data_IF_589150952945
#
_entry.id   IF_589150952945
#
_cell.length_a   1.000
_cell.length_b   1.000
_cell.length_c   1.000
_cell.angle_alpha   90.00
_cell.angle_beta   90.00
_cell.angle_gamma   90.00
#
_symmetry.space_group_name_H-M   'P 1'
#
loop_
_entity.id
_entity.type
_entity.pdbx_description
1 polymer ?
#
# COMPACT_ATOMS: atom_id res chain seq x y z
N UNK A 1 43.05 26.85 57.60
CA UNK A 1 42.26 27.28 57.62
C UNK A 1 42.96 28.33 56.40
N UNK A 2 42.76 27.45 55.29
CA UNK A 2 43.03 28.40 54.03
C UNK A 2 42.03 29.23 53.06
N UNK A 3 42.94 30.88 53.19
CA UNK A 3 41.71 31.91 52.66
C UNK A 3 41.12 31.65 51.60
N UNK A 4 39.70 31.35 51.19
CA UNK A 4 38.65 32.25 50.23
C UNK A 4 39.06 33.50 50.13
N UNK A 5 39.95 34.00 49.30
CA UNK A 5 39.85 35.19 48.74
C UNK A 5 40.31 34.74 46.89
N UNK A 6 38.92 34.99 46.79
CA UNK A 6 38.72 35.13 45.57
C UNK A 6 39.06 36.60 45.11
N UNK A 7 39.84 36.59 44.02
CA UNK A 7 40.34 38.05 43.54
C UNK A 7 38.98 38.72 43.00
N UNK A 8 38.61 39.62 43.99
CA UNK A 8 37.44 40.70 43.27
C UNK A 8 37.94 41.44 42.21
N UNK A 9 38.84 41.79 42.16
CA UNK A 9 39.44 42.62 40.68
C UNK A 9 39.26 41.62 39.53
N UNK A 10 40.10 40.49 39.64
CA UNK A 10 39.72 39.43 38.47
C UNK A 10 38.19 39.07 38.39
N UNK A 11 36.94 38.83 39.18
CA UNK A 11 36.18 38.76 39.02
C UNK A 11 35.25 39.59 38.23
N UNK A 12 35.42 40.97 38.98
CA UNK A 12 34.81 42.30 38.30
C UNK A 12 35.53 42.51 36.46
N UNK A 13 36.82 42.36 36.85
CA UNK A 13 37.06 41.89 34.99
C UNK A 13 36.56 41.38 33.99
N UNK A 14 36.60 40.00 34.32
CA UNK A 14 35.99 38.86 33.31
C UNK A 14 34.48 39.42 33.80
N UNK A 15 33.54 39.91 34.48
CA UNK A 15 32.44 40.35 34.29
C UNK A 15 32.17 41.58 33.56
N UNK A 16 33.10 42.12 33.44
CA UNK A 16 33.00 43.65 32.10
C UNK A 16 33.39 42.99 31.13
N UNK A 17 34.49 41.93 30.78
CA UNK A 17 34.39 41.02 29.26
C UNK A 17 33.19 40.49 28.64
N UNK A 18 32.77 39.97 30.01
CA UNK A 18 31.35 39.35 29.11
C UNK A 18 30.50 40.27 29.02
N UNK A 19 30.07 41.19 29.28
CA UNK A 19 29.39 42.03 29.15
C UNK A 19 29.62 42.86 28.13
N UNK A 20 30.95 42.99 27.59
CA UNK A 20 31.39 43.77 26.59
C UNK A 20 30.57 42.88 25.31
N UNK A 21 31.08 41.58 25.00
CA UNK A 21 31.15 40.44 24.58
C UNK A 21 30.32 40.17 24.21
N UNK A 22 28.89 40.47 24.57
CA UNK A 22 26.99 40.15 24.83
C UNK A 22 27.06 41.93 24.12
N UNK A 23 27.59 42.98 24.26
CA UNK A 23 26.79 43.88 24.39
C UNK A 23 27.61 44.53 23.29
N UNK A 24 28.65 44.86 22.83
CA UNK A 24 29.42 45.59 21.60
C UNK A 24 29.40 44.43 20.62
N UNK A 25 29.05 45.38 19.16
CA UNK A 25 28.79 44.87 17.76
C UNK A 25 30.46 44.72 17.21
N UNK A 26 30.44 43.58 16.94
CA UNK A 26 32.09 43.08 16.61
C UNK A 26 32.23 42.38 15.61
N UNK A 27 31.06 41.62 15.15
CA UNK A 27 31.30 40.44 13.93
C UNK A 27 30.31 40.97 13.18
N UNK A 28 30.80 40.80 11.99
CA UNK A 28 30.47 41.36 10.39
C UNK A 28 29.80 40.40 10.02
N UNK A 29 29.07 40.57 9.57
CA UNK A 29 28.17 39.60 8.82
C UNK A 29 28.27 39.67 7.30
N UNK A 30 27.75 38.51 6.29
CA UNK A 30 28.34 38.67 5.28
C UNK A 30 27.56 39.28 4.45
N UNK A 31 26.75 40.54 4.55
CA UNK A 31 26.38 41.80 4.09
C UNK A 31 27.13 42.89 4.75
N UNK A 32 28.25 43.17 5.63
CA UNK A 32 29.00 43.64 5.84
C UNK A 32 28.02 44.33 7.12
N UNK A 33 27.18 44.38 7.96
CA UNK A 33 26.82 44.76 9.03
C UNK A 33 27.11 44.25 10.32
N UNK A 34 27.11 44.90 10.70
CA UNK A 34 28.25 44.94 12.87
C UNK A 34 27.24 44.28 13.67
N UNK A 35 27.26 42.78 13.76
CA UNK A 35 26.52 41.92 14.96
C UNK A 35 27.12 42.24 16.28
N UNK A 36 26.08 41.55 17.56
CA UNK A 36 26.88 41.38 18.25
C UNK A 36 26.81 39.68 18.77
N UNK A 37 27.60 39.11 19.04
CA UNK A 37 27.76 37.73 19.46
C UNK A 37 26.23 36.82 19.81
N UNK A 38 25.32 37.26 20.21
CA UNK A 38 23.81 36.76 20.07
C UNK A 38 23.04 37.31 19.00
N UNK A 39 23.55 38.05 18.10
CA UNK A 39 22.80 38.06 16.24
C UNK A 39 23.27 37.58 15.86
N UNK A 40 24.33 36.90 15.77
CA UNK A 40 24.90 35.96 14.40
C UNK A 40 25.13 34.39 14.48
N UNK A 41 25.33 33.98 13.59
CA UNK A 41 24.69 32.01 13.38
C UNK A 41 26.22 31.94 11.95
N UNK A 42 26.64 30.69 12.33
CA UNK A 42 27.76 30.31 11.53
C UNK A 42 26.69 29.41 10.68
N UNK A 43 26.71 29.21 9.63
CA UNK A 43 25.66 28.23 8.99
C UNK A 43 27.08 27.30 8.41
N UNK A 44 27.29 26.13 8.50
CA UNK A 44 28.13 25.12 8.24
C UNK A 44 27.63 24.40 6.75
N UNK A 45 26.24 24.60 6.75
CA UNK A 45 25.82 23.92 5.57
C UNK A 45 25.28 24.41 4.50
N UNK A 46 25.36 26.10 4.44
CA UNK A 46 25.59 26.84 3.65
C UNK A 46 24.46 27.22 2.69
N UNK A 47 23.03 26.10 3.44
CA UNK A 47 21.94 26.92 3.12
C UNK A 47 21.15 28.03 3.53
N UNK A 48 21.50 28.86 3.97
CA UNK A 48 20.98 29.88 3.87
C UNK A 48 21.25 30.69 2.67
N UNK A 49 22.63 30.36 2.05
CA UNK A 49 22.79 30.96 0.74
C UNK A 49 22.12 30.52 -0.43
N UNK A 50 21.51 29.48 -0.21
CA UNK A 50 20.59 28.67 -1.34
C UNK A 50 19.24 29.87 -1.61
N UNK A 51 18.72 30.40 -2.87
CA UNK A 51 17.74 31.10 -2.80
C UNK A 51 16.29 29.62 -2.13
N UNK A 52 16.37 28.53 -2.24
CA UNK A 52 15.55 27.56 -2.17
C UNK A 52 14.58 27.26 -0.59
N UNK A 53 15.56 27.92 0.57
CA UNK A 53 15.59 27.62 1.31
C UNK A 53 15.96 29.32 2.55
N UNK A 54 17.21 29.45 2.04
CA UNK A 54 17.16 31.29 2.15
C UNK A 54 17.47 31.71 3.72
N UNK A 55 17.09 32.62 4.27
CA UNK A 55 17.84 33.50 5.13
C UNK A 55 16.72 32.81 6.68
N UNK A 56 15.43 33.41 6.36
CA UNK A 56 14.44 33.35 6.62
C UNK A 56 14.21 32.13 7.94
N UNK A 57 14.02 31.09 6.97
CA UNK A 57 13.26 29.77 8.02
C UNK A 57 14.30 29.58 8.67
N UNK A 58 16.20 29.10 8.46
CA UNK A 58 17.03 29.16 9.29
C UNK A 58 16.82 30.19 10.66
N UNK A 59 16.98 31.40 10.66
CA UNK A 59 16.81 32.18 11.56
C UNK A 59 15.38 32.02 12.12
N UNK A 60 14.31 31.71 12.11
CA UNK A 60 13.07 31.59 12.49
C UNK A 60 13.18 30.08 13.53
N UNK A 61 13.68 29.41 12.94
CA UNK A 61 14.15 27.66 13.86
C UNK A 61 14.66 28.17 14.56
N UNK A 62 16.03 29.01 14.63
CA UNK A 62 16.99 29.21 15.42
C UNK A 62 16.40 30.20 16.83
N UNK A 63 15.55 30.99 16.50
CA UNK A 63 14.91 31.78 16.93
C UNK A 63 13.92 31.17 18.32
N UNK A 64 13.13 29.63 17.54
CA UNK A 64 12.17 29.54 18.22
C UNK A 64 13.13 27.93 19.10
N UNK A 65 14.46 27.56 18.76
CA UNK A 65 15.24 26.33 20.03
C UNK A 65 16.27 27.10 20.98
N UNK A 66 16.81 28.45 20.24
CA UNK A 66 17.47 28.91 21.34
C UNK A 66 16.42 30.13 22.20
N UNK A 67 16.59 29.72 23.89
CA UNK A 67 15.05 30.29 24.77
C UNK A 67 14.99 32.01 24.57
N UNK A 68 13.50 32.17 24.46
CA UNK A 68 13.06 33.48 24.42
C UNK A 68 13.99 34.53 24.88
N UNK A 69 15.10 35.16 25.03
CA UNK A 69 16.18 35.66 24.66
C UNK A 69 16.77 36.04 23.57
N UNK A 70 16.96 34.72 22.80
CA UNK A 70 17.52 35.17 21.32
C UNK A 70 17.32 36.24 20.93
N UNK A 71 18.72 37.15 20.55
CA UNK A 71 18.61 38.49 20.05
C UNK A 71 19.45 38.30 18.34
N UNK A 72 18.29 37.55 17.51
CA UNK A 72 19.37 36.80 16.00
C UNK A 72 18.65 38.28 15.08
N UNK A 73 19.87 38.88 14.79
CA UNK A 73 19.65 40.01 13.60
C UNK A 73 18.35 39.74 12.56
N UNK A 74 17.27 40.66 12.71
CA UNK A 74 16.48 40.48 11.55
C UNK A 74 16.44 40.88 10.54
N UNK A 75 17.94 41.34 9.70
CA UNK A 75 17.73 41.32 8.21
C UNK A 75 18.58 40.16 8.11
N UNK A 76 19.89 39.97 8.90
CA UNK A 76 20.81 38.65 8.29
C UNK A 76 21.87 38.20 9.40
N UNK A 77 21.38 37.12 9.76
CA UNK A 77 21.98 36.85 11.18
C UNK A 77 23.87 36.25 10.39
N UNK A 78 23.74 35.87 9.12
CA UNK A 78 24.83 34.83 8.73
C UNK A 78 26.00 34.93 8.86
N UNK A 79 27.14 34.80 9.82
CA UNK A 79 28.70 35.13 9.28
C UNK A 79 29.56 33.70 8.73
N UNK A 80 30.67 34.08 8.25
CA UNK A 80 31.55 33.50 7.52
C UNK A 80 32.08 32.70 8.98
N UNK A 81 32.24 31.06 8.47
CA UNK A 81 33.08 30.08 9.66
C UNK A 81 34.70 30.18 9.68
N UNK A 82 34.70 30.68 11.04
CA UNK A 82 35.82 31.03 11.53
C UNK A 82 35.90 30.79 12.64
N UNK A 83 37.39 29.95 13.17
CA UNK A 83 37.53 29.00 14.76
C UNK A 83 37.48 29.87 15.84
N UNK A 84 37.79 31.54 15.61
CA UNK A 84 37.96 32.46 16.66
C UNK A 84 36.09 32.45 17.03
N UNK A 85 35.21 32.67 16.44
CA UNK A 85 34.31 32.99 16.38
C UNK A 85 33.16 31.39 17.09
N UNK A 86 34.00 30.42 16.82
CA UNK A 86 33.28 29.18 17.37
C UNK A 86 34.19 29.17 18.97
N UNK A 87 35.31 29.63 19.47
CA UNK A 87 35.91 29.69 20.69
C UNK A 87 35.51 30.89 21.64
N UNK A 88 34.43 32.13 20.72
CA UNK A 88 33.63 32.82 21.23
C UNK A 88 31.93 32.67 21.98
N UNK A 89 31.66 31.31 21.22
CA UNK A 89 30.46 30.36 21.72
C UNK A 89 29.53 31.20 20.54
N UNK A 90 29.96 31.43 19.55
CA UNK A 90 28.47 32.00 18.21
C UNK A 90 28.00 30.81 17.89
N UNK A 91 26.92 30.97 18.13
CA UNK A 91 25.51 29.88 17.70
C UNK A 91 25.70 29.10 16.15
N UNK A 92 26.18 27.83 16.26
CA UNK A 92 26.23 27.21 14.97
C UNK A 92 25.34 26.29 14.44
N UNK A 93 24.70 26.34 13.31
CA UNK A 93 23.74 25.73 12.68
C UNK A 93 24.60 24.79 12.09
N UNK A 94 23.54 23.20 11.81
CA UNK A 94 24.65 21.97 11.71
C UNK A 94 23.45 21.53 10.79
N UNK A 95 23.63 20.76 10.05
CA UNK A 95 22.72 19.37 9.48
C UNK A 95 21.70 19.03 10.42
N UNK A 96 22.07 18.59 11.42
CA UNK A 96 20.98 17.89 12.65
C UNK A 96 20.03 19.21 12.86
N UNK A 97 20.93 20.30 12.92
CA UNK A 97 19.26 21.25 13.33
C UNK A 97 18.86 21.35 11.86
N UNK A 98 19.24 21.58 10.73
CA UNK A 98 18.34 21.33 9.60
C UNK A 98 17.19 20.05 9.62
N UNK A 99 17.79 18.96 10.03
CA UNK A 99 16.71 17.88 10.01
C UNK A 99 15.25 17.87 10.67
N UNK A 100 15.67 18.89 11.82
CA UNK A 100 14.74 19.11 12.85
C UNK A 100 13.74 20.23 12.50
N UNK A 101 14.75 21.48 11.71
CA UNK A 101 14.20 22.28 10.54
C UNK A 101 13.15 21.93 10.17
N UNK A 102 13.73 20.80 9.03
CA UNK A 102 12.51 20.10 7.80
C UNK A 102 11.36 19.62 8.44
N UNK A 103 11.60 19.21 9.88
CA UNK A 103 10.41 18.77 10.56
C UNK A 103 9.65 19.86 11.25
N UNK A 104 9.70 20.80 11.52
CA UNK A 104 9.06 21.55 12.21
C UNK A 104 7.46 22.34 11.04
N UNK A 105 7.26 22.18 11.99
CA UNK A 105 5.19 22.66 11.34
C UNK A 105 5.13 24.38 10.17
N UNK A 106 6.08 24.76 10.99
CA UNK A 106 6.28 26.28 10.53
C UNK A 106 7.05 25.99 8.92
N UNK A 107 8.19 25.11 8.60
CA UNK A 107 8.91 25.23 7.38
C UNK A 107 7.96 24.77 6.57
N UNK A 108 7.36 23.26 7.11
CA UNK A 108 6.70 22.64 5.77
C UNK A 108 5.38 23.71 5.42
N UNK A 109 4.88 24.59 5.93
CA UNK A 109 3.61 25.72 5.56
C UNK A 109 4.37 26.24 4.77
N UNK A 110 5.10 27.20 4.59
CA UNK A 110 6.04 27.98 3.96
C UNK A 110 6.83 27.26 2.64
N UNK A 111 7.11 26.15 3.21
CA UNK A 111 8.43 25.49 2.20
C UNK A 111 7.40 24.70 0.36
N UNK A 112 7.79 25.54 -0.55
CA UNK A 112 7.15 24.70 -1.75
C UNK A 112 7.84 23.57 -2.35
N UNK A 113 7.09 23.01 -3.41
CA UNK A 113 6.71 21.95 -3.90
C UNK A 113 8.26 22.33 -5.06
N UNK A 114 8.15 23.80 -5.33
CA UNK A 114 9.33 23.89 -6.81
C UNK A 114 10.77 24.17 -5.98
N UNK A 115 10.62 24.80 -4.75
CA UNK A 115 11.99 24.98 -3.42
C UNK A 115 12.24 23.53 -3.31
N UNK A 116 11.24 22.51 -3.03
CA UNK A 116 12.03 20.80 -3.06
C UNK A 116 12.75 20.27 -4.29
N UNK A 117 12.08 20.53 -5.11
CA UNK A 117 12.93 20.12 -6.66
C UNK A 117 14.26 20.81 -6.61
N UNK A 118 14.60 21.65 -5.77
CA UNK A 118 15.80 22.72 -6.21
C UNK A 118 16.87 21.96 -4.80
N UNK A 119 16.36 21.74 -3.48
CA UNK A 119 16.73 20.98 -2.38
C UNK A 119 17.08 19.72 -2.95
N UNK A 120 16.35 18.61 -3.70
CA UNK A 120 16.78 17.55 -4.48
C UNK A 120 17.94 17.39 -5.17
N UNK A 121 17.91 18.82 -6.29
CA UNK A 121 19.01 18.79 -7.25
C UNK A 121 19.92 18.98 -6.77
N UNK A 122 20.25 20.15 -5.32
CA UNK A 122 21.37 20.30 -4.56
C UNK A 122 21.91 19.18 -4.06
N UNK A 123 21.13 18.34 -3.27
CA UNK A 123 21.86 17.21 -2.42
C UNK A 123 22.75 15.90 -3.78
N UNK A 124 21.57 16.16 -4.88
CA UNK A 124 22.01 15.27 -6.21
C UNK A 124 23.26 15.67 -6.08
N UNK A 125 23.90 17.36 -6.95
CA UNK A 125 25.06 17.53 -6.84
C UNK A 125 26.04 17.59 -5.45
N UNK A 126 25.57 17.32 -5.15
CA UNK A 126 26.84 17.85 -3.46
C UNK A 126 26.74 16.05 -3.02
N UNK A 127 26.66 14.68 -3.27
CA UNK A 127 26.60 13.46 -3.05
C UNK A 127 27.65 12.76 -2.69
N UNK A 128 28.63 13.83 -3.43
CA UNK A 128 30.09 13.20 -3.77
C UNK A 128 30.84 13.60 -2.47
N UNK A 129 30.33 14.52 -1.69
CA UNK A 129 30.81 15.04 -0.22
C UNK A 129 30.61 13.46 0.65
N UNK A 130 31.64 12.96 1.44
CA UNK A 130 31.11 12.15 2.38
C UNK A 130 30.61 12.41 3.76
N UNK A 131 30.36 13.77 4.21
CA UNK A 131 29.81 13.83 5.12
C UNK A 131 28.33 14.14 5.17
N UNK A 132 27.74 14.91 3.80
CA UNK A 132 26.17 14.24 3.54
C UNK A 132 26.30 13.12 3.00
N UNK A 133 27.11 12.42 2.38
CA UNK A 133 26.38 11.11 1.63
C UNK A 133 25.83 10.43 2.62
N UNK A 134 26.46 10.16 3.86
CA UNK A 134 26.19 9.43 5.18
C UNK A 134 24.84 10.08 6.30
N UNK A 135 24.61 11.21 5.70
CA UNK A 135 23.36 11.92 5.92
C UNK A 135 21.75 11.69 5.50
N UNK A 136 22.12 11.57 3.75
CA UNK A 136 21.28 11.50 3.04
C UNK A 136 20.18 10.42 3.71
N UNK A 137 20.27 9.54 3.70
CA UNK A 137 19.27 8.46 4.53
C UNK A 137 18.41 8.87 5.76
N UNK A 138 19.24 10.05 6.26
CA UNK A 138 18.20 10.68 7.78
C UNK A 138 17.61 11.73 7.31
N UNK A 139 18.10 12.54 5.78
CA UNK A 139 17.43 14.03 5.90
C UNK A 139 16.14 13.47 5.06
N UNK A 140 15.31 14.41 6.17
CA UNK A 140 13.60 14.33 5.43
C UNK A 140 13.65 15.40 4.03
N UNK A 141 14.08 15.30 3.33
CA UNK A 141 14.15 16.19 2.12
C UNK A 141 13.13 16.11 0.89
N UNK A 142 12.06 14.72 0.82
CA UNK A 142 11.86 14.65 -0.48
C UNK A 142 10.12 15.04 0.01
N UNK A 143 9.47 15.37 -0.35
CA UNK A 143 8.07 15.95 -0.22
C UNK A 143 7.15 14.96 -0.70
N UNK A 144 6.27 14.69 0.35
CA UNK A 144 5.08 13.81 0.10
C UNK A 144 3.82 14.72 -0.38
N UNK A 145 2.67 14.04 -0.63
CA UNK A 145 1.61 15.04 -1.65
C UNK A 145 0.76 15.85 -0.17
N UNK A 146 1.05 15.12 1.09
CA UNK A 146 0.43 15.84 2.38
C UNK A 146 1.48 17.24 2.35
N UNK A 147 2.60 17.30 1.74
CA UNK A 147 3.52 18.86 1.75
C UNK A 147 4.04 18.36 3.12
N UNK A 148 4.59 17.39 3.42
CA UNK A 148 5.54 17.22 4.54
C UNK A 148 6.36 16.12 4.09
N UNK A 149 7.65 16.68 4.35
CA UNK A 149 9.08 16.15 3.87
C UNK A 149 9.28 15.03 4.68
N UNK A 150 9.67 14.08 3.91
CA UNK A 150 9.76 12.44 4.43
C UNK A 150 11.62 12.26 4.12
N UNK A 151 11.73 11.61 4.51
CA UNK A 151 13.35 10.55 4.60
C UNK A 151 12.83 9.61 3.14
N UNK A 152 13.94 9.40 2.59
CA UNK A 152 14.03 8.35 1.35
C UNK A 152 13.96 7.29 2.03
N UNK A 153 13.83 6.32 3.02
CA UNK A 153 13.38 4.95 3.21
C UNK A 153 11.57 4.61 3.93
N UNK A 154 11.25 6.19 3.99
CA UNK A 154 9.83 6.22 4.42
C UNK A 154 8.71 6.92 3.23
N UNK A 155 9.10 6.90 1.93
CA UNK A 155 8.37 7.39 0.99
C UNK A 155 8.92 6.84 -0.36
N UNK A 156 7.46 6.38 -1.00
CA UNK A 156 7.51 5.44 -2.26
C UNK A 156 7.04 6.34 -3.74
N UNK A 157 7.85 5.69 -4.50
CA UNK A 157 7.60 6.63 -6.05
C UNK A 157 6.01 5.96 -6.21
N UNK A 158 5.07 6.90 -6.52
CA UNK A 158 3.96 6.38 -7.19
C UNK A 158 4.19 5.40 -8.13
N UNK A 159 2.93 4.50 -8.63
CA UNK A 159 3.14 3.87 -9.72
C UNK A 159 2.92 4.47 -11.00
N UNK A 160 3.42 4.06 -11.74
CA UNK A 160 3.49 4.71 -13.53
C UNK A 160 1.82 4.38 -13.64
N UNK A 161 1.08 2.95 -13.18
CA UNK A 161 -0.41 2.63 -13.30
C UNK A 161 -1.34 3.70 -12.92
N UNK A 162 -1.65 4.64 -12.21
CA UNK A 162 -2.33 5.83 -11.29
C UNK A 162 -3.56 6.24 -12.07
N UNK A 163 -4.42 5.27 -12.37
CA UNK A 163 -6.19 5.80 -12.87
C UNK A 163 -6.64 5.61 -11.10
N UNK A 164 -6.53 7.16 -10.26
CA UNK A 164 -7.91 7.19 -10.25
C UNK A 164 -8.51 7.05 -8.85
N UNK A 165 -8.52 5.74 -8.43
CA UNK A 165 -8.60 4.93 -7.42
C UNK A 165 -7.95 4.71 -6.62
N UNK A 166 -6.84 4.59 -6.73
CA UNK A 166 -5.49 5.00 -5.51
C UNK A 166 -5.49 5.51 -4.08
N UNK A 167 -6.23 7.01 -5.13
CA UNK A 167 -6.51 8.42 -4.00
C UNK A 167 -7.37 8.27 -3.27
N UNK A 168 -7.74 7.09 -2.76
CA UNK A 168 -8.73 6.91 -1.42
C UNK A 168 -7.97 7.56 -0.02
N UNK A 169 -8.40 8.27 0.80
CA UNK A 169 -7.94 9.24 1.63
C UNK A 169 -7.29 8.15 2.86
N UNK A 170 -6.75 7.10 2.24
CA UNK A 170 -7.08 6.48 4.07
C UNK A 170 -5.50 5.46 3.90
N UNK A 171 -4.37 5.78 3.11
CA UNK A 171 -3.23 4.83 3.37
C UNK A 171 -2.65 5.66 4.19
N UNK A 172 -1.87 5.54 5.12
CA UNK A 172 -0.90 5.80 6.17
C UNK A 172 0.29 5.92 5.32
N UNK A 173 0.66 5.96 4.11
CA UNK A 173 1.82 5.95 3.46
C UNK A 173 1.98 6.88 2.70
N UNK A 174 3.19 7.52 2.46
CA UNK A 174 3.59 8.73 2.03
C UNK A 174 4.09 8.42 1.14
N UNK A 175 3.61 9.13 -0.17
CA UNK A 175 3.84 9.09 -1.39
C UNK A 175 4.36 10.23 -2.19
N UNK A 176 5.53 10.22 -2.84
CA UNK A 176 6.23 11.18 -3.71
C UNK A 176 4.89 11.98 -4.50
N UNK A 177 5.32 13.56 -4.18
CA UNK A 177 4.22 14.51 -4.68
C UNK A 177 4.57 14.63 -5.91
N UNK A 178 3.19 14.39 -6.57
CA UNK A 178 3.17 14.24 -8.28
C UNK A 178 3.82 14.93 -9.13
N UNK A 179 3.71 16.55 -8.91
CA UNK A 179 4.64 17.61 -9.15
C UNK A 179 5.84 17.48 -9.55
N UNK A 180 6.70 16.65 -8.12
CA UNK A 180 7.89 16.04 -8.17
C UNK A 180 8.77 15.41 -9.55
N UNK A 181 7.22 14.17 -9.52
CA UNK A 181 7.35 12.94 -10.20
C UNK A 181 7.65 13.68 -11.84
N UNK A 182 7.09 14.27 -12.52
CA UNK A 182 6.76 15.82 -13.33
C UNK A 182 7.92 16.09 -13.83
N UNK A 183 8.38 17.17 -13.13
CA UNK A 183 9.76 18.01 -12.66
C UNK A 183 11.02 17.54 -12.54
N UNK A 184 11.20 16.23 -11.92
CA UNK A 184 12.53 15.63 -11.66
C UNK A 184 13.07 14.91 -12.60
N UNK A 185 14.42 14.92 -12.90
CA UNK A 185 15.12 14.47 -14.31
C UNK A 185 15.38 13.14 -14.08
N UNK A 186 15.03 12.20 -15.12
CA UNK A 186 15.53 10.79 -15.04
C UNK A 186 16.57 10.23 -13.71
N UNK A 187 17.76 10.90 -13.67
CA UNK A 187 18.80 10.62 -12.84
C UNK A 187 18.65 11.03 -11.72
N UNK A 188 17.85 11.96 -11.19
CA UNK A 188 17.42 12.11 -9.97
C UNK A 188 16.47 10.93 -9.52
N UNK A 189 15.65 10.74 -10.27
CA UNK A 189 14.69 9.29 -9.64
C UNK A 189 15.90 8.12 -9.39
N UNK A 190 16.91 7.82 -10.44
CA UNK A 190 17.46 6.74 -10.18
C UNK A 190 18.06 7.00 -8.92
N UNK A 191 18.77 8.19 -8.66
CA UNK A 191 19.36 8.10 -7.50
C UNK A 191 19.02 8.19 -6.04
N UNK A 192 17.14 9.15 -6.21
CA UNK A 192 16.24 8.63 -5.06
C UNK A 192 16.09 7.18 -4.83
N UNK A 193 16.36 6.30 -6.01
CA UNK A 193 15.50 4.65 -5.75
C UNK A 193 17.29 4.17 -5.14
N UNK A 194 18.36 4.94 -5.81
CA UNK A 194 19.59 4.21 -4.46
C UNK A 194 19.81 4.67 -3.30
N UNK A 195 18.85 5.23 -2.78
CA UNK A 195 18.89 6.26 -1.33
C UNK A 195 17.84 5.42 -0.45
N UNK A 196 16.85 4.89 -1.15
CA UNK A 196 15.97 3.51 -0.83
C UNK A 196 14.61 4.12 -1.04
N UNK A 197 14.36 4.94 -1.49
CA UNK A 197 12.68 5.53 -2.16
C UNK A 197 12.72 3.85 -2.73
N UNK A 198 11.71 3.69 -2.55
CA UNK A 198 11.44 2.04 -3.23
C UNK A 198 10.38 2.58 -4.51
N UNK A 199 10.28 1.81 -5.74
CA UNK A 199 8.81 1.50 -6.34
C UNK A 199 7.72 0.67 -5.29
N UNK A 200 6.55 0.98 -5.16
CA UNK A 200 5.87 -0.12 -4.78
C UNK A 200 5.26 -0.12 -6.61
N UNK A 201 6.07 -1.39 -6.87
CA UNK A 201 5.84 -2.30 -7.94
C UNK A 201 4.27 -3.14 -7.53
N UNK A 202 3.45 -2.85 -8.61
CA UNK A 202 2.30 -3.19 -8.19
C UNK A 202 1.84 -4.81 -7.64
N UNK A 203 2.72 -5.83 -7.63
CA UNK A 203 3.37 -6.74 -7.03
C UNK A 203 3.76 -6.61 -5.25
N UNK A 204 4.24 -5.58 -4.94
CA UNK A 204 4.47 -5.37 -3.76
C UNK A 204 3.19 -5.18 -3.14
N UNK A 205 2.35 -4.41 -3.80
CA UNK A 205 0.94 -3.97 -3.84
C UNK A 205 -0.01 -5.40 -3.19
N UNK A 206 -0.28 -6.12 -4.38
CA UNK A 206 -0.25 -7.38 -4.29
C UNK A 206 0.03 -8.01 -3.29
N UNK A 207 1.06 -8.41 -3.23
CA UNK A 207 1.30 -8.97 -1.79
C UNK A 207 0.85 -8.89 -0.41
N UNK A 208 1.39 -7.13 -0.20
CA UNK A 208 1.16 -7.29 0.91
C UNK A 208 0.00 -6.39 1.28
N UNK A 209 -1.02 -6.46 0.73
CA UNK A 209 -2.65 -5.91 0.38
C UNK A 209 -3.18 -6.65 -0.23
N UNK A 210 -3.36 -6.85 -1.38
CA UNK A 210 -4.64 -7.38 -1.72
C UNK A 210 -4.81 -8.83 -1.62
N UNK A 211 -3.45 -9.87 -1.12
CA UNK A 211 -3.61 -11.24 -1.03
C UNK A 211 -3.99 -10.88 0.79
N UNK A 212 -3.42 -9.97 1.49
CA UNK A 212 -3.88 -10.45 2.68
C UNK A 212 -5.48 -9.96 3.39
N UNK A 213 -6.30 -8.88 2.57
CA UNK A 213 -7.33 -8.60 2.07
C UNK A 213 -8.83 -8.51 1.57
N UNK A 214 -7.90 -10.03 0.86
CA UNK A 214 -8.82 -10.25 -0.29
C UNK A 214 -10.41 -10.30 -0.23
N UNK A 215 -10.66 -10.73 0.82
CA UNK A 215 -12.28 -10.73 1.18
C UNK A 215 -12.74 -9.21 1.15
N UNK A 216 -12.08 -8.42 1.56
CA UNK A 216 -12.34 -7.32 1.98
C UNK A 216 -12.23 -6.49 0.95
N UNK A 217 -10.93 -6.42 -0.25
CA UNK A 217 -10.58 -4.75 -0.49
C UNK A 217 -11.31 -4.60 -1.92
N UNK A 218 -12.36 -5.83 -2.51
CA UNK A 218 -12.64 -5.40 -3.77
C UNK A 218 -14.36 -4.70 -3.17
N UNK A 219 -14.82 -3.44 -3.70
CA UNK A 219 -16.09 -2.87 -3.93
C UNK A 219 -16.56 -2.74 -4.91
N UNK A 220 -18.01 -2.25 -5.08
CA UNK A 220 -18.64 -2.30 -6.36
C UNK A 220 -17.61 -1.10 -7.17
N UNK A 221 -17.35 -0.64 -6.84
CA UNK A 221 -16.65 1.09 -7.59
C UNK A 221 -15.22 0.51 -8.18
N UNK A 222 -14.82 -0.59 -7.33
CA UNK A 222 -13.37 -0.59 -7.52
C UNK A 222 -12.93 -1.94 -8.32
N UNK A 223 -13.91 -2.79 -8.27
CA UNK A 223 -14.31 -4.26 -8.47
C UNK A 223 -13.44 -4.31 -10.21
N UNK A 224 -14.30 -3.88 -10.96
CA UNK A 224 -14.10 -3.75 -12.41
C UNK A 224 -12.46 -3.53 -13.11
N UNK A 225 -11.72 -2.20 -12.55
CA UNK A 225 -10.43 -1.66 -12.48
C UNK A 225 -9.50 -2.41 -12.00
N UNK A 226 -9.76 -3.45 -10.81
CA UNK A 226 -8.64 -3.92 -9.92
C UNK A 226 -8.59 -5.10 -10.94
N UNK A 227 -9.73 -5.56 -11.03
CA UNK A 227 -9.75 -7.45 -11.71
C UNK A 227 -8.87 -7.20 -13.09
N UNK A 228 -9.30 -6.12 -13.84
CA UNK A 228 -8.47 -5.60 -15.09
C UNK A 228 -6.81 -5.32 -15.02
N UNK A 229 -6.80 -5.00 -14.03
CA UNK A 229 -5.23 -4.64 -13.04
C UNK A 229 -4.61 -5.82 -13.21
N UNK A 230 -5.21 -7.18 -12.40
CA UNK A 230 -4.69 -8.28 -12.05
C UNK A 230 -4.43 -9.37 -12.87
N UNK A 231 -5.46 -9.06 -14.12
CA UNK A 231 -5.20 -9.75 -15.16
C UNK A 231 -4.26 -9.66 -16.26
N UNK A 232 -4.18 -8.01 -16.61
CA UNK A 232 -3.05 -7.40 -16.88
C UNK A 232 -1.37 -8.11 -16.70
N UNK A 233 -1.71 -8.16 -15.16
CA UNK A 233 -0.25 -8.16 -14.26
C UNK A 233 0.11 -9.97 -14.91
N UNK A 234 -0.97 -10.55 -14.58
CA UNK A 234 -0.78 -12.53 -14.54
C UNK A 234 -0.44 -12.33 -16.01
N UNK A 235 -0.74 -11.89 -17.23
CA UNK A 235 -0.87 -11.66 -18.60
C UNK A 235 0.54 -11.67 -19.00
N UNK A 236 0.75 -10.33 -18.26
CA UNK A 236 2.36 -10.57 -18.20
C UNK A 236 3.72 -11.37 -17.62
N UNK A 237 3.21 -11.96 -17.21
CA UNK A 237 3.99 -12.85 -16.31
C UNK A 237 4.59 -12.60 -14.98
N UNK A 238 3.74 -11.30 -14.23
CA UNK A 238 4.60 -10.63 -13.45
C UNK A 238 4.09 -11.11 -12.07
N UNK A 239 2.52 -11.83 -12.36
CA UNK A 239 1.98 -12.69 -10.70
C UNK A 239 1.87 -14.11 -11.65
N UNK A 240 2.45 -15.33 -10.70
CA UNK A 240 2.18 -16.48 -11.33
C UNK A 240 0.54 -17.49 -10.76
N UNK A 241 0.48 -18.26 -11.21
CA UNK A 241 -0.86 -19.00 -11.24
C UNK A 241 -1.23 -19.73 -9.30
N UNK A 242 0.39 -19.83 -8.70
CA UNK A 242 0.10 -20.23 -7.33
C UNK A 242 -0.40 -18.80 -6.32
N UNK A 243 -0.26 -18.10 -7.10
CA UNK A 243 -0.42 -16.39 -6.01
C UNK A 243 -1.77 -15.60 -5.98
N UNK A 244 -2.50 -16.22 -7.52
CA UNK A 244 -3.64 -16.53 -7.52
C UNK A 244 -4.68 -17.39 -6.89
N UNK A 245 -4.13 -18.91 -6.40
CA UNK A 245 -4.92 -19.69 -5.93
C UNK A 245 -5.24 -19.09 -4.40
N UNK A 246 -4.16 -17.78 -3.77
CA UNK A 246 -4.54 -17.59 -2.13
C UNK A 246 -5.83 -16.65 -2.47
N UNK A 247 -5.86 -15.94 -3.68
CA UNK A 247 -6.87 -15.36 -3.74
C UNK A 247 -8.45 -15.83 -4.25
N UNK A 248 -8.61 -17.15 -3.92
CA UNK A 248 -10.42 -17.82 -4.30
C UNK A 248 -11.20 -16.97 -3.24
N UNK A 249 -11.07 -16.21 -1.97
CA UNK A 249 -12.14 -15.00 -1.41
C UNK A 249 -11.84 -13.59 -1.56
N UNK A 250 -11.10 -13.57 -2.79
CA UNK A 250 -11.44 -12.20 -3.94
C UNK A 250 -12.91 -11.99 -4.06
N UNK A 251 -12.70 -11.01 -3.87
CA UNK A 251 -14.95 -10.85 -4.39
C UNK A 251 -15.18 -10.39 -5.88
N UNK A 252 -15.58 -10.71 -6.64
CA UNK A 252 -15.53 -10.29 -8.20
C UNK A 252 -17.02 -9.94 -8.27
N UNK A 253 -17.50 -8.87 -9.18
CA UNK A 253 -18.89 -9.01 -9.55
C UNK A 253 -19.65 -9.63 -10.43
N UNK A 254 -20.79 -10.02 -10.73
CA UNK A 254 -21.79 -10.97 -11.11
C UNK A 254 -22.35 -9.86 -11.93
N UNK A 255 -22.85 -11.26 -13.20
CA UNK A 255 -23.97 -10.10 -14.26
C UNK A 255 -24.82 -9.57 -12.79
N UNK A 256 -25.36 -9.80 -12.00
CA UNK A 256 -26.16 -9.56 -11.14
C UNK A 256 -26.02 -7.81 -10.86
N UNK A 257 -24.70 -7.45 -10.88
CA UNK A 257 -23.79 -6.47 -10.32
C UNK A 257 -23.89 -6.72 -8.58
N UNK A 258 -23.94 -8.23 -7.93
CA UNK A 258 -23.39 -8.54 -6.84
C UNK A 258 -22.11 -8.35 -7.18
N UNK A 259 -21.56 -8.54 -5.25
CA UNK A 259 -19.88 -8.68 -5.03
C UNK A 259 -20.12 -10.24 -4.38
N UNK A 260 -19.31 -11.40 -5.09
CA UNK A 260 -19.18 -12.54 -4.44
C UNK A 260 -17.84 -13.16 -4.81
N UNK A 261 -17.32 -13.81 -3.87
CA UNK A 261 -16.13 -14.51 -3.46
C UNK A 261 -16.29 -15.62 -5.03
N UNK A 262 -14.52 -15.05 -5.44
CA UNK A 262 -13.74 -15.60 -6.87
C UNK A 262 -14.79 -17.35 -7.14
N UNK A 263 -13.93 -18.11 -5.62
CA UNK A 263 -14.40 -19.55 -5.28
C UNK A 263 -15.60 -20.16 -5.48
N UNK A 264 -16.74 -19.51 -5.28
CA UNK A 264 -17.81 -19.76 -5.23
C UNK A 264 -18.86 -19.37 -6.43
N UNK A 265 -18.35 -18.45 -7.40
CA UNK A 265 -18.48 -18.31 -8.93
C UNK A 265 -18.36 -19.35 -9.96
N UNK A 266 -19.03 -19.00 -11.09
CA UNK A 266 -18.92 -19.84 -12.29
C UNK A 266 -18.59 -18.83 -13.18
N UNK A 267 -17.76 -19.68 -14.54
CA UNK A 267 -17.31 -18.77 -15.51
C UNK A 267 -18.78 -18.81 -16.65
N UNK A 268 -18.96 -17.24 -17.25
CA UNK A 268 -19.97 -17.15 -17.88
C UNK A 268 -19.96 -18.15 -19.78
N UNK A 269 -20.90 -18.52 -20.41
CA UNK A 269 -20.69 -18.83 -22.01
C UNK A 269 -20.01 -18.35 -22.57
N UNK A 270 -19.69 -16.93 -22.12
CA UNK A 270 -18.97 -15.25 -23.16
C UNK A 270 -17.16 -16.31 -23.12
N UNK A 271 -16.81 -16.77 -21.77
CA UNK A 271 -15.25 -17.10 -21.88
C UNK A 271 -15.34 -18.58 -22.36
N UNK A 272 -16.21 -19.54 -22.70
CA UNK A 272 -15.96 -20.43 -23.78
C UNK A 272 -15.90 -21.40 -22.34
N UNK A 273 -16.39 -22.05 -21.18
CA UNK A 273 -15.79 -22.56 -20.32
C UNK A 273 -16.17 -24.13 -20.51
N UNK A 274 -15.33 -24.85 -19.92
CA UNK A 274 -15.68 -26.47 -19.78
C UNK A 274 -16.89 -27.14 -20.04
N UNK A 275 -17.99 -26.61 -19.55
CA UNK A 275 -18.95 -26.61 -18.80
C UNK A 275 -20.13 -25.20 -19.24
N UNK A 276 -20.68 -25.30 -20.12
CA UNK A 276 -21.79 -24.02 -20.21
C UNK A 276 -22.86 -24.14 -19.43
N UNK A 277 -22.93 -23.87 -17.94
CA UNK A 277 -24.09 -23.93 -16.88
C UNK A 277 -25.30 -22.87 -17.64
N UNK A 278 -24.64 -21.69 -18.02
CA UNK A 278 -25.29 -20.30 -18.30
C UNK A 278 -26.31 -20.50 -19.07
N UNK A 279 -26.01 -21.26 -20.21
CA UNK A 279 -27.14 -21.37 -21.13
C UNK A 279 -28.13 -22.37 -20.55
N UNK A 280 -28.04 -23.13 -19.42
CA UNK A 280 -29.07 -23.81 -19.16
C UNK A 280 -30.17 -22.99 -18.04
N UNK A 281 -29.69 -22.13 -17.07
CA UNK A 281 -30.11 -21.23 -15.92
C UNK A 281 -29.69 -19.97 -16.21
N UNK A 282 -29.92 -19.14 -17.57
CA UNK A 282 -29.90 -17.80 -18.02
C UNK A 282 -30.71 -16.73 -16.78
N UNK A 283 -31.75 -17.06 -15.73
CA UNK A 283 -32.24 -16.36 -14.69
C UNK A 283 -31.01 -16.47 -13.54
N UNK A 284 -29.88 -17.50 -13.52
CA UNK A 284 -28.85 -17.38 -12.14
C UNK A 284 -27.80 -16.55 -12.60
N UNK A 285 -28.16 -15.28 -12.94
CA UNK A 285 -26.97 -14.17 -13.40
C UNK A 285 -25.92 -13.70 -11.93
N UNK A 286 -26.44 -14.03 -10.97
CA UNK A 286 -25.86 -14.00 -9.78
C UNK A 286 -24.58 -14.99 -9.04
N UNK A 287 -24.46 -15.70 -9.88
CA UNK A 287 -23.49 -16.69 -10.14
C UNK A 287 -22.69 -16.82 -11.21
N UNK A 288 -22.38 -15.80 -11.51
CA UNK A 288 -22.13 -16.00 -13.54
C UNK A 288 -20.88 -14.94 -13.26
N UNK A 289 -19.69 -14.62 -13.75
CA UNK A 289 -18.97 -13.60 -14.22
C UNK A 289 -18.82 -12.98 -15.02
N UNK A 290 -19.66 -11.66 -15.22
CA UNK A 290 -19.72 -10.49 -16.28
C UNK A 290 -18.48 -10.94 -17.35
N UNK A 291 -19.03 -10.26 -18.98
CA UNK A 291 -18.10 -10.13 -19.77
C UNK A 291 -17.55 -8.58 -19.63
N UNK A 292 -18.14 -7.49 -18.85
CA UNK A 292 -17.55 -6.25 -18.29
C UNK A 292 -15.78 -6.32 -18.22
N UNK A 293 -15.70 -7.42 -17.61
CA UNK A 293 -13.94 -7.60 -16.62
C UNK A 293 -13.48 -7.80 -18.37
N UNK A 294 -13.58 -8.44 -19.29
CA UNK A 294 -12.76 -8.61 -20.59
C UNK A 294 -12.67 -6.85 -21.44
N UNK A 295 -11.58 -7.16 -21.36
CA UNK A 295 -10.92 -5.94 -22.11
C UNK A 295 -10.15 -6.54 -23.78
N UNK A 296 -9.49 -5.66 -24.19
CA UNK A 296 -8.58 -5.90 -25.40
C UNK A 296 -7.57 -7.27 -25.22
N UNK A 297 -7.51 -8.08 -24.39
CA UNK A 297 -7.22 -9.26 -24.19
C UNK A 297 -7.63 -10.23 -24.79
N UNK A 298 -6.82 -11.20 -25.54
CA UNK A 298 -7.41 -12.76 -25.24
C UNK A 298 -8.65 -13.78 -25.03
N UNK A 299 -9.32 -14.00 -24.69
CA UNK A 299 -10.47 -14.75 -23.94
C UNK A 299 -9.75 -16.03 -23.45
N UNK A 300 -8.94 -16.73 -23.74
CA UNK A 300 -8.57 -17.83 -23.26
C UNK A 300 -7.87 -17.42 -21.76
N UNK A 301 -6.75 -16.20 -22.20
CA UNK A 301 -5.90 -15.75 -20.98
C UNK A 301 -6.97 -15.35 -20.10
N UNK A 302 -8.30 -14.52 -20.12
CA UNK A 302 -9.23 -14.19 -19.44
C UNK A 302 -9.77 -15.63 -18.65
N UNK A 303 -9.98 -16.18 -19.09
CA UNK A 303 -10.63 -17.77 -18.98
C UNK A 303 -9.50 -18.68 -17.65
N UNK A 304 -8.62 -18.71 -18.42
CA UNK A 304 -7.06 -18.81 -17.34
C UNK A 304 -7.07 -18.32 -15.79
N UNK A 305 -6.64 -16.81 -15.77
CA UNK A 305 -6.95 -16.28 -15.09
C UNK A 305 -7.86 -15.92 -13.72
N UNK A 306 -9.47 -16.33 -14.90
CA UNK A 306 -10.55 -16.52 -13.64
C UNK A 306 -10.26 -17.99 -13.09
N UNK A 307 -9.94 -19.18 -13.80
CA UNK A 307 -10.22 -20.48 -12.93
C UNK A 307 -8.75 -20.56 -12.35
N UNK A 308 -7.40 -19.74 -12.33
CA UNK A 308 -6.77 -19.51 -11.44
C UNK A 308 -6.78 -18.99 -9.95
N UNK A 309 -7.84 -18.12 -10.47
CA UNK A 309 -8.61 -17.71 -8.85
C UNK A 309 -9.08 -18.08 -8.13
N UNK A 310 -9.78 -19.24 -8.87
CA UNK A 310 -11.17 -20.33 -8.39
C UNK A 310 -11.87 -20.22 -8.89
N UNK A 311 -12.53 -19.40 -9.83
CA UNK A 311 -13.85 -19.95 -10.24
C UNK A 311 -13.79 -20.98 -10.77
N UNK A 312 -14.90 -21.05 -11.26
CA UNK A 312 -15.68 -23.27 -11.22
C UNK A 312 -15.80 -22.73 -12.95
N UNK A 313 -15.28 -23.59 -13.52
CA UNK A 313 -15.62 -23.77 -14.89
C UNK A 313 -16.13 -25.17 -14.93
N UNK A 314 -16.54 -25.87 -13.75
CA UNK A 314 -17.03 -27.78 -13.87
C UNK A 314 -17.65 -28.21 -12.61
N UNK A 315 -18.85 -28.95 -12.81
CA UNK A 315 -19.10 -29.37 -11.74
C UNK A 315 -18.58 -30.15 -10.56
N UNK A 316 -18.57 -29.23 -9.45
CA UNK A 316 -17.76 -30.00 -8.51
C UNK A 316 -18.23 -30.95 -7.14
N UNK A 317 -17.75 -32.05 -6.72
CA UNK A 317 -18.54 -32.45 -5.07
C UNK A 317 -18.00 -31.33 -4.24
N UNK A 318 -19.35 -31.59 -3.48
CA UNK A 318 -19.25 -30.70 -2.40
C UNK A 318 -19.40 -31.36 -1.21
N UNK A 319 -19.03 -31.27 0.35
CA UNK A 319 -18.95 -32.23 1.14
C UNK A 319 -20.31 -31.38 1.79
N UNK A 320 -21.62 -32.23 2.60
CA UNK A 320 -22.36 -32.61 3.01
C UNK A 320 -21.74 -32.02 4.48
N UNK A 321 -22.63 -31.09 4.89
CA UNK A 321 -22.33 -30.39 6.30
C UNK A 321 -23.32 -31.34 7.26
N UNK A 322 -23.13 -31.45 8.78
CA UNK A 322 -23.77 -32.11 9.93
C UNK A 322 -25.29 -32.58 9.84
N UNK A 323 -26.17 -30.91 9.25
CA UNK A 323 -27.60 -31.24 8.69
C UNK A 323 -28.18 -31.64 7.85
N UNK A 324 -27.39 -32.32 7.06
CA UNK A 324 -28.01 -32.52 5.33
C UNK A 324 -28.49 -32.12 4.69
N UNK A 325 -28.78 -30.33 5.25
CA UNK A 325 -28.86 -29.60 4.35
C UNK A 325 -27.36 -28.89 3.50
N UNK A 326 -27.98 -29.06 1.99
CA UNK A 326 -26.97 -28.52 0.95
C UNK A 326 -26.25 -27.00 1.99
N UNK A 327 -25.16 -26.71 1.72
CA UNK A 327 -24.37 -25.13 2.69
C UNK A 327 -25.53 -24.01 2.32
N UNK A 328 -26.30 -23.84 3.35
CA UNK A 328 -27.21 -23.00 3.52
C UNK A 328 -27.09 -21.90 3.17
N UNK A 329 -25.28 -21.19 2.86
CA UNK A 329 -25.02 -19.91 2.56
C UNK A 329 -25.37 -20.06 1.38
N UNK A 330 -25.45 -20.81 0.13
CA UNK A 330 -25.58 -20.65 -1.19
C UNK A 330 -27.24 -20.40 -1.86
N UNK A 331 -27.77 -20.44 -0.71
CA UNK A 331 -29.71 -20.37 -0.90
C UNK A 331 -30.09 -19.60 -0.68
N UNK A 332 -29.94 -18.16 0.27
CA UNK A 332 -30.47 -17.40 0.51
C UNK A 332 -31.02 -16.50 -0.86
N UNK A 333 -31.67 -16.68 -1.56
CA UNK A 333 -32.66 -16.20 -1.96
C UNK A 333 -34.75 -16.72 -2.39
N UNK A 334 -34.54 -18.07 -2.62
CA UNK A 334 -35.43 -18.31 -3.51
C UNK A 334 -36.20 -19.89 -3.30
N UNK A 335 -35.46 -20.87 -2.95
CA UNK A 335 -36.14 -22.39 -2.17
C UNK A 335 -36.41 -22.66 -0.87
N UNK A 336 -37.57 -22.87 -0.41
CA UNK A 336 -38.29 -22.89 1.20
C UNK A 336 -38.54 -23.77 1.13
N UNK A 337 -38.31 -25.53 -0.10
CA UNK A 337 -39.25 -26.31 -0.32
C UNK A 337 -38.79 -27.65 -0.65
N UNK A 338 -38.60 -28.71 0.59
CA UNK A 338 -38.47 -30.17 0.11
C UNK A 338 -36.77 -30.42 0.97
N UNK A 339 -36.95 -29.98 2.58
CA UNK A 339 -36.26 -31.59 3.03
C UNK A 339 -36.45 -31.20 4.37
N UNK A 340 -38.19 -31.70 4.69
CA UNK A 340 -38.55 -32.30 5.78
C UNK A 340 -38.85 -33.15 6.06
N UNK A 341 -37.65 -34.88 6.09
CA UNK A 341 -37.99 -35.87 6.72
C UNK A 341 -36.95 -36.31 7.61
N UNK A 342 -37.29 -36.52 8.81
CA UNK A 342 -36.88 -37.29 9.94
C UNK A 342 -35.57 -36.47 10.43
N UNK A 343 -35.43 -36.55 11.24
CA UNK A 343 -34.71 -35.57 12.39
C UNK A 343 -33.76 -36.52 13.67
N UNK A 344 -33.80 -37.81 12.81
CA UNK A 344 -33.20 -39.09 13.47
C UNK A 344 -32.09 -39.54 13.55
N UNK A 345 -31.38 -39.43 12.29
CA UNK A 345 -30.27 -39.48 11.65
C UNK A 345 -29.32 -38.65 11.35
N UNK A 346 -28.88 -37.78 12.17
CA UNK A 346 -28.07 -36.82 11.92
C UNK A 346 -26.56 -37.06 12.16
N UNK A 347 -26.52 -38.18 12.99
CA UNK A 347 -25.08 -38.50 13.02
C UNK A 347 -24.52 -39.19 11.62
N UNK A 348 -25.22 -39.61 10.86
CA UNK A 348 -24.55 -40.75 9.91
C UNK A 348 -24.34 -39.88 8.42
N UNK A 349 -24.38 -38.43 8.57
CA UNK A 349 -23.89 -37.82 6.79
C UNK A 349 -22.67 -37.41 7.18
N UNK A 350 -22.03 -37.15 7.88
CA UNK A 350 -20.77 -36.72 8.67
C UNK A 350 -19.56 -36.09 7.65
N UNK A 351 -19.24 -37.38 6.32
CA UNK A 351 -18.54 -37.56 5.27
C UNK A 351 -18.84 -37.96 3.85
N UNK A 352 -20.31 -37.34 3.90
CA UNK A 352 -20.74 -37.69 2.28
C UNK A 352 -20.42 -36.30 1.44
N UNK A 353 -20.09 -36.54 0.41
CA UNK A 353 -20.16 -35.51 -0.70
C UNK A 353 -21.29 -35.97 -1.96
N UNK A 354 -21.70 -34.63 -2.27
CA UNK A 354 -22.74 -34.56 -3.11
C UNK A 354 -22.38 -33.55 -4.06
N UNK A 355 -23.30 -33.58 -5.79
CA UNK A 355 -22.73 -33.18 -6.75
C UNK A 355 -23.48 -31.81 -6.71
N UNK A 356 -22.95 -30.80 -6.87
CA UNK A 356 -23.74 -29.69 -7.07
C UNK A 356 -24.47 -29.31 -8.26
N UNK A 357 -25.53 -28.81 -8.38
CA UNK A 357 -26.78 -29.08 -9.65
C UNK A 357 -27.31 -30.18 -9.11
N UNK A 358 -27.74 -30.92 -8.66
CA UNK A 358 -28.05 -32.41 -9.04
C UNK A 358 -29.62 -31.82 -8.87
N UNK A 359 -29.94 -30.93 -7.94
CA UNK A 359 -31.74 -30.27 -7.39
C UNK A 359 -32.26 -29.85 -8.95
N UNK A 360 -31.05 -29.38 -9.65
CA UNK A 360 -31.82 -28.59 -10.82
C UNK A 360 -31.86 -29.63 -11.94
N UNK A 361 -31.51 -30.93 -12.30
CA UNK A 361 -31.48 -32.29 -13.31
C UNK A 361 -33.40 -32.61 -12.63
N UNK A 362 -33.74 -32.26 -11.50
CA UNK A 362 -34.83 -33.17 -11.51
C UNK A 362 -36.09 -32.09 -12.29
N UNK A 363 -36.18 -31.03 -12.45
CA UNK A 363 -37.12 -30.55 -13.76
C UNK A 363 -36.70 -29.76 -15.04
N UNK A 364 -35.67 -30.04 -15.62
CA UNK A 364 -35.03 -29.76 -16.71
C UNK A 364 -33.90 -30.99 -17.42
N UNK A 365 -34.80 -31.74 -18.22
CA UNK A 365 -34.20 -33.14 -19.04
C UNK A 365 -33.26 -32.72 -19.97
N UNK A 366 -33.16 -32.03 -20.56
CA UNK A 366 -32.01 -31.56 -21.07
C UNK A 366 -30.72 -31.41 -20.62
N UNK A 367 -30.79 -30.07 -19.13
CA UNK A 367 -30.01 -30.28 -18.45
C UNK A 367 -29.37 -31.87 -17.91
N UNK A 368 -30.33 -32.23 -17.45
CA UNK A 368 -30.61 -33.60 -16.50
C UNK A 368 -29.25 -34.46 -17.05
N UNK A 369 -29.61 -35.13 -18.50
CA UNK A 369 -28.58 -35.48 -19.98
C UNK A 369 -27.83 -35.38 -19.76
N UNK A 370 -27.18 -33.79 -19.54
CA UNK A 370 -26.10 -32.99 -20.15
C UNK A 370 -25.25 -33.30 -18.73
N UNK A 371 -25.83 -33.55 -17.62
CA UNK A 371 -25.76 -33.11 -16.07
C UNK A 371 -24.88 -34.34 -15.99
N UNK A 372 -25.85 -35.57 -15.86
CA UNK A 372 -25.38 -37.10 -16.14
C UNK A 372 -24.09 -37.78 -16.65
N UNK A 373 -24.12 -36.75 -18.07
CA UNK A 373 -23.35 -37.49 -19.15
C UNK A 373 -21.60 -36.92 -18.51
N UNK A 374 -21.82 -36.06 -18.19
CA UNK A 374 -20.29 -35.09 -17.88
C UNK A 374 -19.97 -35.12 -16.25
N UNK A 375 -21.07 -35.86 -15.25
CA UNK A 375 -20.61 -36.28 -14.29
C UNK A 375 -20.00 -37.85 -14.08
N UNK A 376 -20.55 -38.77 -15.03
CA UNK A 376 -20.10 -39.89 -14.97
C UNK A 376 -18.88 -40.06 -16.08
N UNK A 377 -18.42 -39.21 -16.29
CA UNK A 377 -17.23 -38.90 -17.11
C UNK A 377 -16.24 -38.20 -16.19
N UNK A 378 -16.48 -37.35 -15.61
CA UNK A 378 -15.37 -36.43 -14.97
C UNK A 378 -15.84 -36.70 -13.24
N UNK A 379 -16.68 -37.32 -12.64
CA UNK A 379 -16.36 -37.84 -11.01
C UNK A 379 -16.26 -39.06 -11.05
N UNK A 380 -15.26 -39.51 -10.41
CA UNK A 380 -14.58 -40.58 -9.62
C UNK A 380 -15.50 -41.28 -8.62
N UNK A 381 -16.64 -42.27 -9.01
CA UNK A 381 -17.44 -43.05 -7.77
C UNK A 381 -16.54 -43.30 -6.70
N UNK A 382 -15.69 -43.32 -6.37
CA UNK A 382 -14.97 -43.66 -5.28
C UNK A 382 -14.54 -42.54 -4.60
N UNK A 383 -14.60 -41.16 -5.09
CA UNK A 383 -14.29 -39.61 -4.30
C UNK A 383 -15.91 -39.70 -3.65
N UNK A 384 -17.17 -40.49 -4.15
CA UNK A 384 -18.19 -40.44 -3.40
C UNK A 384 -18.42 -41.43 -2.04
N UNK A 385 -17.41 -42.04 -1.70
CA UNK A 385 -17.48 -43.33 -0.83
C UNK A 385 -16.38 -43.36 -0.12
N UNK A 386 -15.81 -42.81 -0.25
CA UNK A 386 -14.18 -42.51 0.84
C UNK A 386 -14.78 -41.11 1.56
N UNK A 387 -15.50 -41.48 3.30
CA UNK A 387 -14.53 -41.94 3.96
C UNK A 387 -15.92 -42.66 5.46
N UNK A 388 -16.19 -44.27 5.16
CA UNK A 388 -16.70 -44.56 6.45
C UNK A 388 -18.23 -44.78 5.90
N UNK A 389 -18.47 -46.00 5.30
CA UNK A 389 -19.74 -46.78 5.77
C UNK A 389 -19.63 -47.76 4.62
N UNK A 390 -19.19 -49.20 4.87
CA UNK A 390 -19.16 -50.65 3.59
C UNK A 390 -20.65 -51.05 3.83
N UNK A 391 -21.69 -50.44 4.13
CA UNK A 391 -22.83 -51.10 4.32
C UNK A 391 -24.18 -50.67 3.56
N UNK A 392 -23.60 -48.95 2.82
CA UNK A 392 -25.12 -48.27 2.20
C UNK A 392 -25.10 -48.51 0.90
N UNK A 393 -24.10 -48.54 -0.09
CA UNK A 393 -24.09 -48.43 -1.43
C UNK A 393 -24.54 -50.08 -2.13
N UNK A 394 -24.27 -50.54 -1.13
CA UNK A 394 -24.92 -52.01 -2.24
C UNK A 394 -26.52 -52.43 -2.44
N UNK A 395 -27.19 -51.00 -2.13
CA UNK A 395 -28.58 -51.32 -2.21
C UNK A 395 -29.26 -50.56 -2.68
N UNK A 396 -28.55 -49.58 -3.51
CA UNK A 396 -28.69 -48.35 -4.83
C UNK A 396 -28.57 -49.16 -6.07
N UNK A 397 -27.34 -49.89 -6.36
CA UNK A 397 -27.10 -50.85 -7.31
C UNK A 397 -27.54 -52.13 -7.41
N UNK A 398 -28.20 -52.47 -6.36
CA UNK A 398 -29.00 -54.14 -6.70
C UNK A 398 -30.07 -53.94 -6.63
N UNK A 399 -31.19 -52.60 -7.13
CA UNK A 399 -32.19 -52.59 -7.78
C UNK A 399 -32.93 -51.98 -8.94
N UNK A 400 -31.49 -51.56 -9.76
CA UNK A 400 -31.61 -52.09 -11.35
C UNK A 400 -31.33 -52.68 -12.38
N UNK A 401 -31.43 -54.06 -11.43
CA UNK A 401 -31.33 -55.71 -12.40
C UNK A 401 -32.43 -56.22 -11.77
N UNK A 402 -33.50 -55.82 -12.36
CA UNK A 402 -34.63 -57.07 -11.89
C UNK A 402 -36.26 -56.32 -12.06
N UNK A 403 -36.42 -55.44 -13.23
CA UNK A 403 -37.57 -55.13 -14.03
C UNK A 403 -37.40 -54.68 -15.61
#
# INVERSE_FOLDING_TARGET
MPTQNRDSLATKYNQCCSNALNHTKFICNTRGEDLTLGEAIIDLNHLSNQQFIGTEPIRIYSLHQCAPQSRLSQSHPFVADHHRLRELDVEIFTWEQDIDMFKSKEFQKKFSVDCNIQLISYLYDSKTDKEIAKLLHRIPFIMDRNKCLQIPTKICFPSKFNDISWYSNNTQEAYVHEDLMNKLQNHHIKWLEQLGVTFRTDLSFFHHTIIPQASTFINVENALHTIQRLCYLYVNGQIHSDDLKNLGELSLLTKANTLVPANRLYLSTEYEPSLSIDNYFPKMTHLFVPTSYMQNVFRIKWKHFFVSLGVQENINLIPLNDNGRLVQHYYEDQMKIIFCLNSNQVHRYKYKRTIKFLELTENNFDFARFFWQHAIQNINVRDLTNEGTTRGVKKLFSRGYDG
#
